data_IF_979419511022
#
_entry.id   IF_979419511022
#
_cell.length_a   1.000
_cell.length_b   1.000
_cell.length_c   1.000
_cell.angle_alpha   90.00
_cell.angle_beta   90.00
_cell.angle_gamma   90.00
#
_symmetry.space_group_name_H-M   'P 1'
#
loop_
_entity.id
_entity.type
_entity.pdbx_description
1 polymer ?
#
# COMPACT_ATOMS: atom_id res chain seq x y z
N UNK A 1 40.57 -47.63 27.22
CA UNK A 1 39.92 -48.09 26.03
C UNK A 1 38.83 -47.25 25.55
N UNK A 2 38.72 -46.62 24.73
CA UNK A 2 38.15 -44.88 24.27
C UNK A 2 36.51 -45.80 24.30
N UNK A 3 35.09 -45.20 24.87
CA UNK A 3 34.01 -45.26 24.32
C UNK A 3 33.60 -44.15 22.79
N UNK A 4 33.42 -44.75 21.85
CA UNK A 4 33.39 -43.72 21.09
C UNK A 4 31.96 -43.63 20.96
N UNK A 5 32.14 -41.64 21.14
CA UNK A 5 31.11 -41.49 21.55
C UNK A 5 30.49 -40.69 20.32
N UNK A 6 29.53 -41.20 19.21
CA UNK A 6 28.80 -41.11 17.84
C UNK A 6 27.81 -39.66 18.23
N UNK A 7 28.01 -38.84 18.12
CA UNK A 7 27.73 -37.22 17.93
C UNK A 7 27.02 -36.84 16.80
N UNK A 8 25.84 -37.29 16.95
CA UNK A 8 25.36 -36.93 15.37
C UNK A 8 24.69 -35.50 15.30
N UNK A 9 25.34 -34.52 15.13
CA UNK A 9 25.33 -33.34 14.34
C UNK A 9 24.03 -33.16 13.86
N UNK A 10 22.74 -32.55 14.13
CA UNK A 10 21.31 -32.36 13.60
C UNK A 10 21.54 -31.07 13.15
N UNK A 11 21.49 -30.75 11.84
CA UNK A 11 21.75 -29.84 11.14
C UNK A 11 20.53 -29.16 11.11
N UNK A 12 20.03 -27.94 12.00
CA UNK A 12 18.56 -26.97 11.85
C UNK A 12 18.74 -26.34 10.59
N UNK A 13 18.39 -26.96 8.94
CA UNK A 13 18.07 -25.95 8.28
C UNK A 13 17.24 -25.63 8.73
N UNK A 14 16.95 -23.78 9.58
CA UNK A 14 16.22 -22.97 9.61
C UNK A 14 15.79 -22.52 8.03
N UNK A 15 15.28 -22.87 7.40
CA UNK A 15 14.72 -22.13 6.37
C UNK A 15 14.02 -20.38 6.70
N UNK A 16 14.71 -19.77 6.49
CA UNK A 16 14.83 -18.46 6.24
C UNK A 16 13.18 -17.75 5.70
N UNK A 17 11.98 -18.22 5.68
CA UNK A 17 11.15 -17.36 5.50
C UNK A 17 11.24 -16.18 5.10
N UNK A 18 11.58 -15.53 4.03
CA UNK A 18 11.74 -14.11 3.80
C UNK A 18 10.75 -13.03 4.21
N UNK A 19 10.42 -12.74 5.44
CA UNK A 19 9.48 -11.81 5.61
C UNK A 19 9.60 -10.73 4.88
N UNK A 20 8.38 -10.23 4.24
CA UNK A 20 8.30 -9.11 3.51
C UNK A 20 8.15 -8.13 4.69
N UNK A 21 9.03 -6.77 3.75
CA UNK A 21 8.97 -5.69 4.93
C UNK A 21 7.65 -5.29 4.88
N UNK A 22 6.72 -5.37 4.23
CA UNK A 22 5.28 -5.51 4.46
C UNK A 22 4.95 -5.95 5.62
N UNK A 23 4.76 -7.44 6.07
CA UNK A 23 4.59 -7.56 7.14
C UNK A 23 4.95 -7.40 8.64
N UNK A 24 6.08 -6.23 8.70
CA UNK A 24 6.06 -5.89 10.01
C UNK A 24 5.76 -4.08 10.10
N UNK A 25 4.21 -3.73 9.45
CA UNK A 25 3.78 -2.45 9.66
C UNK A 25 3.25 -2.37 10.41
N UNK A 26 2.80 -1.29 10.82
CA UNK A 26 1.70 -1.02 12.18
C UNK A 26 0.27 -1.67 12.12
N UNK A 27 0.01 -2.14 12.93
CA UNK A 27 -1.35 -2.05 12.63
C UNK A 27 -2.57 -1.24 12.45
N UNK A 28 -2.19 -0.47 13.22
CA UNK A 28 -2.87 1.62 12.66
C UNK A 28 -2.13 1.95 12.24
N UNK A 29 -3.03 3.09 11.42
CA UNK A 29 -2.05 4.79 10.87
C UNK A 29 -1.69 5.35 11.91
N UNK A 30 -0.22 5.79 11.41
CA UNK A 30 0.51 7.05 12.42
C UNK A 30 -0.40 8.24 11.67
N UNK A 31 -0.14 8.93 12.27
CA UNK A 31 -0.53 10.50 12.17
C UNK A 31 1.65 11.11 11.76
N UNK A 32 1.83 12.02 10.97
CA UNK A 32 3.03 12.87 10.70
C UNK A 32 2.79 14.08 10.72
N UNK A 33 3.22 14.85 11.27
CA UNK A 33 3.31 16.19 11.18
C UNK A 33 4.09 17.10 9.61
N UNK A 34 3.53 18.04 9.17
CA UNK A 34 4.59 18.77 8.65
C UNK A 34 3.95 18.36 6.90
N UNK A 35 2.47 18.11 6.62
CA UNK A 35 1.40 17.13 6.01
C UNK A 35 1.10 18.53 5.80
N UNK A 36 0.63 19.35 6.61
CA UNK A 36 -0.63 20.49 6.62
C UNK A 36 -1.00 21.77 5.37
N UNK A 37 0.35 21.80 4.76
CA UNK A 37 0.61 22.82 3.81
C UNK A 37 1.27 22.03 2.39
N UNK A 38 0.08 21.93 1.36
CA UNK A 38 0.82 20.83 -0.30
C UNK A 38 2.03 22.06 -0.50
N UNK A 39 2.07 22.88 -0.78
CA UNK A 39 3.16 23.92 -0.70
C UNK A 39 5.01 23.60 -0.19
N UNK A 40 4.82 23.16 1.06
CA UNK A 40 5.68 23.08 1.75
C UNK A 40 6.40 21.50 1.61
N UNK A 41 5.18 20.70 1.58
CA UNK A 41 5.63 19.18 0.93
C UNK A 41 6.34 19.21 -0.56
N UNK A 42 5.62 20.14 -0.93
CA UNK A 42 6.15 20.25 -2.63
C UNK A 42 8.15 20.26 -2.68
N UNK A 43 8.01 21.62 -1.98
CA UNK A 43 9.38 22.20 -1.84
C UNK A 43 10.82 21.25 -0.98
N UNK A 44 10.26 20.19 0.01
CA UNK A 44 10.54 18.81 0.73
C UNK A 44 10.67 18.56 -1.01
N UNK A 45 10.00 17.80 -1.35
CA UNK A 45 10.38 17.03 -2.06
C UNK A 45 11.02 17.09 -3.15
N UNK A 46 11.08 18.77 -4.03
CA UNK A 46 11.85 19.15 -5.16
C UNK A 46 13.11 19.40 -4.77
N UNK A 47 13.96 19.11 -3.35
CA UNK A 47 14.86 19.31 -2.61
C UNK A 47 15.66 18.12 -2.74
N UNK A 48 14.70 16.74 -2.81
CA UNK A 48 15.74 15.20 -2.86
C UNK A 48 15.60 14.91 -4.15
N UNK A 49 16.42 13.64 -4.36
CA UNK A 49 16.27 13.16 -5.43
C UNK A 49 15.14 12.00 -5.59
N UNK A 50 14.19 12.49 -6.04
CA UNK A 50 12.77 11.47 -6.20
C UNK A 50 13.14 10.31 -6.99
N UNK A 51 12.60 9.38 -6.34
CA UNK A 51 11.98 7.89 -7.36
C UNK A 51 10.65 7.94 -8.21
N UNK A 52 10.90 7.28 -8.95
CA UNK A 52 9.64 7.51 -10.20
C UNK A 52 8.04 7.28 -9.45
N UNK A 53 7.81 6.37 -8.27
CA UNK A 53 6.89 6.22 -7.51
C UNK A 53 6.56 7.70 -6.46
N UNK A 54 7.76 8.44 -6.10
CA UNK A 54 7.80 9.67 -5.08
C UNK A 54 7.05 10.68 -5.92
N UNK A 55 6.32 11.57 -5.01
CA UNK A 55 5.93 12.67 -5.43
C UNK A 55 4.20 13.15 -4.75
N UNK A 56 3.77 13.48 -5.28
CA UNK A 56 2.41 14.35 -5.09
C UNK A 56 1.36 13.94 -6.00
N UNK A 57 0.49 13.13 -5.65
CA UNK A 57 -0.60 12.39 -6.30
C UNK A 57 -2.09 12.96 -6.06
N UNK A 58 -3.02 12.78 -7.30
CA UNK A 58 -4.11 13.51 -7.15
C UNK A 58 -5.31 12.33 -7.25
N UNK A 59 -6.30 12.18 -6.49
CA UNK A 59 -7.07 11.28 -6.96
C UNK A 59 -8.13 11.42 -7.95
N UNK A 60 -8.18 11.00 -9.18
CA UNK A 60 -8.85 11.31 -10.30
C UNK A 60 -11.02 10.72 -10.02
N UNK A 61 -11.09 11.79 -9.44
CA UNK A 61 -12.61 11.94 -8.99
C UNK A 61 -12.94 12.79 -7.77
N UNK A 62 -12.26 13.18 -6.85
CA UNK A 62 -12.58 13.50 -5.56
C UNK A 62 -11.48 14.78 -4.97
N UNK A 63 -10.50 14.76 -5.79
CA UNK A 63 -9.01 16.15 -5.56
C UNK A 63 -8.63 16.15 -4.50
N UNK A 64 -8.35 14.37 -3.96
CA UNK A 64 -7.44 14.74 -2.55
C UNK A 64 -6.64 14.40 -3.31
N UNK A 65 -5.87 15.22 -2.03
CA UNK A 65 -3.96 14.82 -2.65
C UNK A 65 -3.34 14.22 -1.76
N UNK A 66 -2.36 13.28 -2.40
CA UNK A 66 -1.79 12.12 -1.10
C UNK A 66 -0.23 13.12 -1.70
N UNK A 67 0.72 12.31 -0.79
CA UNK A 67 2.14 12.39 -0.87
C UNK A 67 2.17 10.82 -0.98
N UNK A 68 3.23 10.34 -1.95
CA UNK A 68 3.85 9.18 -1.20
C UNK A 68 5.92 9.71 -1.43
N UNK A 69 6.02 8.93 0.16
CA UNK A 69 7.75 9.51 0.39
C UNK A 69 8.37 8.28 1.00
N UNK A 70 9.44 7.99 -0.01
CA UNK A 70 10.21 7.05 1.29
C UNK A 70 10.44 7.28 2.80
N UNK A 71 10.50 6.17 3.49
CA UNK A 71 10.90 5.78 4.61
C UNK A 71 12.41 5.68 4.69
N UNK A 72 13.04 6.84 5.51
CA UNK A 72 14.52 7.27 5.80
C UNK A 72 15.17 5.58 6.40
N UNK A 73 16.21 5.27 5.57
CA UNK A 73 17.17 3.82 6.77
C UNK A 73 16.45 2.82 5.78
N UNK A 74 15.40 3.11 4.68
CA UNK A 74 15.51 1.88 3.68
C UNK A 74 15.98 2.12 2.21
N UNK A 75 16.41 0.67 1.64
CA UNK A 75 17.11 1.01 0.29
C UNK A 75 16.95 -0.33 -0.68
N UNK A 76 17.67 0.01 -2.05
CA UNK A 76 17.43 -1.74 -2.76
C UNK A 76 16.22 -2.25 -2.75
N UNK A 77 16.28 -3.71 -2.62
CA UNK A 77 14.87 -4.46 -2.78
C UNK A 77 13.82 -4.18 -1.39
N UNK A 78 14.42 -3.81 -0.29
CA UNK A 78 13.38 -3.16 1.04
C UNK A 78 13.34 -2.24 0.78
N UNK A 79 13.09 -1.20 -0.39
CA UNK A 79 12.59 0.69 0.19
C UNK A 79 11.15 0.54 0.08
N UNK A 80 11.21 1.10 1.19
CA UNK A 80 9.86 1.28 2.01
C UNK A 80 9.02 2.85 1.51
N UNK A 81 7.82 2.69 1.16
CA UNK A 81 7.64 4.38 0.95
C UNK A 81 6.48 4.42 1.90
N UNK A 82 5.83 5.31 2.55
CA UNK A 82 4.64 5.71 3.05
C UNK A 82 3.95 6.53 1.48
N UNK A 83 2.57 5.94 2.21
CA UNK A 83 1.29 6.93 1.35
C UNK A 83 0.98 7.92 2.58
N UNK A 84 1.18 9.34 2.46
CA UNK A 84 0.74 10.00 3.71
C UNK A 84 -0.54 10.84 2.76
N UNK A 85 -1.57 11.39 3.59
CA UNK A 85 -2.67 12.32 3.09
C UNK A 85 -2.43 13.61 3.29
N UNK A 86 -2.70 14.31 2.55
CA UNK A 86 -2.04 16.02 2.21
C UNK A 86 -2.86 16.91 2.58
N UNK A 87 -4.30 16.34 1.42
CA UNK A 87 -5.48 17.35 1.62
C UNK A 87 -6.52 16.00 1.40
N UNK A 88 -7.35 15.53 2.06
CA UNK A 88 -8.68 15.33 1.90
C UNK A 88 -9.96 16.03 1.46
N UNK A 89 -10.72 15.31 0.11
CA UNK A 89 -12.57 15.86 -0.10
C UNK A 89 -13.21 15.62 1.66
N UNK A 90 -12.84 14.48 1.97
CA UNK A 90 -13.27 13.78 3.15
C UNK A 90 -13.22 14.59 4.78
N UNK A 91 -13.75 15.34 5.14
CA UNK A 91 -13.54 16.33 6.29
C UNK A 91 -12.67 15.16 7.81
N UNK A 92 -13.29 14.00 7.16
CA UNK A 92 -12.93 12.89 8.52
C UNK A 92 -11.53 12.31 8.31
N UNK A 93 -10.91 12.81 7.47
CA UNK A 93 -9.68 12.17 7.32
C UNK A 93 -8.38 13.66 7.41
N UNK A 94 -7.94 13.36 8.30
CA UNK A 94 -7.18 14.57 8.88
C UNK A 94 -5.79 14.74 7.52
N UNK A 95 -5.14 15.90 7.65
CA UNK A 95 -3.66 15.89 6.92
C UNK A 95 -2.76 15.20 7.57
N UNK A 96 -1.52 14.58 6.65
CA UNK A 96 -0.75 14.10 7.42
C UNK A 96 -1.12 12.49 8.23
N UNK A 97 -1.92 12.18 7.82
CA UNK A 97 -2.70 10.52 8.27
C UNK A 97 -2.16 9.94 7.38
N UNK A 98 -1.17 8.59 7.58
CA UNK A 98 -0.34 7.58 6.95
C UNK A 98 -1.68 6.66 6.52
N UNK A 99 -2.05 6.31 5.32
CA UNK A 99 -3.11 5.49 4.68
C UNK A 99 -2.66 4.02 4.32
N UNK A 100 -1.03 3.82 3.55
CA UNK A 100 -0.19 2.71 4.13
C UNK A 100 1.16 2.85 3.69
N UNK A 101 1.55 1.95 3.35
CA UNK A 101 2.98 1.34 3.13
C UNK A 101 2.94 0.51 1.63
N UNK A 102 4.21 0.68 0.86
CA UNK A 102 4.30 0.05 -0.62
C UNK A 102 5.90 -0.06 -0.65
N UNK A 103 6.07 -0.84 -1.07
CA UNK A 103 7.44 -1.53 -1.37
C UNK A 103 7.42 -2.39 -2.76
N UNK A 104 8.76 -2.19 -3.66
CA UNK A 104 9.31 -2.06 -4.94
C UNK A 104 9.24 -4.02 -5.23
N UNK A 105 7.97 -4.37 -6.26
CA UNK A 105 8.05 -5.79 -6.76
C UNK A 105 9.07 -5.88 -7.57
N UNK A 106 9.59 -7.39 -7.92
CA UNK A 106 10.01 -7.64 -8.74
C UNK A 106 9.63 -7.37 -9.99
N UNK A 107 8.80 -6.99 -10.66
CA UNK A 107 8.59 -6.37 -11.69
C UNK A 107 8.61 -4.48 -11.86
N UNK A 108 9.18 -4.18 -12.93
CA UNK A 108 9.24 -2.40 -12.70
C UNK A 108 7.75 -2.39 -12.60
N UNK A 109 7.76 -0.86 -12.00
CA UNK A 109 6.35 -0.33 -12.16
C UNK A 109 5.28 -1.18 -11.30
N UNK A 110 5.89 -1.70 -10.30
CA UNK A 110 4.71 -2.85 -9.95
C UNK A 110 5.29 -2.50 -8.14
N UNK A 111 3.91 -2.44 -7.47
CA UNK A 111 4.74 -1.63 -5.93
C UNK A 111 3.36 -2.74 -4.95
N UNK A 112 3.88 -3.58 -4.33
CA UNK A 112 3.06 -4.30 -3.27
C UNK A 112 2.78 -3.11 -2.57
N UNK A 113 1.41 -3.16 -2.06
CA UNK A 113 0.72 -2.30 -0.85
C UNK A 113 0.09 -2.95 -0.34
N UNK A 114 0.48 -1.84 1.26
CA UNK A 114 -0.60 -2.31 2.12
C UNK A 114 -1.17 -0.98 2.73
N UNK A 115 -2.48 -1.16 2.28
CA UNK A 115 -3.17 0.39 2.72
C UNK A 115 -4.56 -0.35 3.52
N UNK A 116 -4.70 1.15 4.52
CA UNK A 116 -5.74 0.78 5.40
C UNK A 116 -6.47 1.22 4.84
N UNK A 117 -8.07 -0.33 5.12
CA UNK A 117 -9.17 0.13 4.62
C UNK A 117 -10.63 -0.02 5.77
N UNK A 118 -9.96 0.05 6.77
CA UNK A 118 -10.97 0.23 7.68
C UNK A 118 -10.56 1.13 8.98
N UNK A 119 -11.69 1.63 9.50
CA UNK A 119 -11.36 2.85 10.27
C UNK A 119 -12.20 2.21 11.94
N UNK A 120 -11.00 2.58 12.72
CA UNK A 120 -10.93 2.45 14.48
C UNK A 120 -12.35 3.40 14.99
N UNK A 121 -13.08 2.73 15.90
CA UNK A 121 -14.10 3.24 16.16
C UNK A 121 -13.86 4.33 16.48
N UNK A 122 -13.00 4.79 17.14
CA UNK A 122 -12.67 6.29 17.71
C UNK A 122 -12.59 7.29 16.09
N UNK A 123 -12.97 7.11 15.04
CA UNK A 123 -12.89 7.50 14.03
C UNK A 123 -11.45 8.41 13.58
N UNK A 124 -10.42 8.50 14.26
CA UNK A 124 -9.53 8.98 14.36
C UNK A 124 -7.83 8.16 13.43
N UNK A 125 -8.34 7.04 13.78
CA UNK A 125 -7.09 5.97 13.03
C UNK A 125 -7.94 4.93 12.21
N UNK A 126 -6.87 4.84 11.20
CA UNK A 126 -7.35 3.93 9.95
C UNK A 126 -6.44 2.16 10.46
N UNK A 127 -7.21 1.31 10.07
CA UNK A 127 -7.02 0.04 10.57
C UNK A 127 -7.11 -1.11 9.60
N UNK A 128 -7.04 -2.22 10.11
CA UNK A 128 -6.22 -3.60 8.81
C UNK A 128 -6.44 -3.34 7.31
N UNK A 129 -4.89 -3.26 7.74
CA UNK A 129 -4.02 -3.29 6.29
C UNK A 129 -4.54 -4.16 5.08
N UNK A 130 -4.76 -3.75 3.61
CA UNK A 130 -5.35 -4.85 3.20
C UNK A 130 -4.60 -4.73 1.85
N UNK A 131 -3.86 -6.26 1.15
CA UNK A 131 -3.08 -5.86 0.33
C UNK A 131 -3.72 -5.71 -1.13
N UNK A 132 -2.85 -4.43 -1.60
CA UNK A 132 -3.07 -3.76 -3.09
C UNK A 132 -1.93 -3.79 -3.89
N UNK A 133 -2.17 -3.93 -4.61
CA UNK A 133 -0.85 -3.72 -6.04
C UNK A 133 -1.29 -2.54 -7.01
N UNK A 134 -0.18 -1.69 -6.41
CA UNK A 134 -0.14 -0.63 -7.48
C UNK A 134 0.66 -0.36 -8.77
N UNK A 135 0.17 -0.29 -9.64
CA UNK A 135 0.83 -0.11 -11.07
C UNK A 135 1.38 1.26 -11.59
N UNK A 136 2.02 1.58 -11.83
CA UNK A 136 2.37 2.85 -12.32
C UNK A 136 2.74 2.63 -13.93
N UNK A 137 1.82 3.70 -14.61
CA UNK A 137 1.55 3.81 -15.77
C UNK A 137 3.10 4.23 -16.47
N UNK A 138 3.49 3.89 -18.20
CA UNK A 138 4.64 4.11 -18.57
C UNK A 138 5.24 5.08 -18.91
N UNK A 139 4.30 6.65 -19.03
CA UNK A 139 4.72 7.64 -18.33
C UNK A 139 4.99 8.29 -17.30
N UNK A 140 4.73 7.13 -16.13
CA UNK A 140 5.64 7.62 -14.47
C UNK A 140 4.04 8.68 -14.56
N UNK A 141 2.79 9.33 -15.09
CA UNK A 141 2.05 10.13 -14.86
C UNK A 141 0.82 9.65 -13.84
N UNK A 142 0.63 8.07 -14.23
CA UNK A 142 -0.76 7.70 -13.36
C UNK A 142 -0.60 6.78 -12.85
N UNK A 143 -0.83 6.28 -11.63
CA UNK A 143 -1.01 5.30 -10.94
C UNK A 143 -2.88 4.73 -10.79
N UNK A 144 -2.19 3.08 -10.84
CA UNK A 144 -3.79 2.25 -10.96
C UNK A 144 -3.65 1.63 -9.69
N UNK A 145 -4.44 1.75 -8.67
CA UNK A 145 -4.90 0.42 -7.75
C UNK A 145 -5.84 -0.50 -7.52
N UNK A 146 -4.72 -2.09 -7.67
CA UNK A 146 -5.54 -2.69 -7.84
C UNK A 146 -5.66 -4.09 -6.49
N UNK A 147 -7.05 -3.84 -5.38
CA UNK A 147 -6.73 -5.01 -4.72
C UNK A 147 -6.51 -6.16 -4.91
N UNK A 148 -5.99 -7.09 -4.11
CA UNK A 148 -5.23 -8.78 -4.75
C UNK A 148 -5.27 -9.24 -3.64
N UNK A 149 -5.90 -10.33 -3.54
CA UNK A 149 -6.27 -11.43 -2.36
C UNK A 149 -7.49 -11.88 -2.00
N UNK A 150 -7.85 -12.89 -1.33
CA UNK A 150 -8.89 -14.00 -1.35
C UNK A 150 -9.70 -13.07 0.04
N UNK A 151 -10.72 -12.58 -0.65
CA UNK A 151 -12.14 -12.33 0.78
C UNK A 151 -13.07 -13.23 0.91
N UNK A 152 -12.74 -14.15 2.10
CA UNK A 152 -13.76 -15.50 2.47
C UNK A 152 -14.68 -14.86 3.23
N UNK A 153 -15.94 -14.63 2.62
CA UNK A 153 -16.73 -14.53 3.47
C UNK A 153 -18.16 -15.68 4.25
N UNK A 154 -17.68 -16.07 5.26
CA UNK A 154 -18.14 -16.84 6.23
C UNK A 154 -19.72 -16.75 6.18
N UNK A 155 -20.61 -17.57 5.62
CA UNK A 155 -22.01 -17.20 6.47
C UNK A 155 -22.47 -18.41 6.83
N UNK A 156 -22.87 -17.55 8.47
CA UNK A 156 -22.77 -18.55 9.75
C UNK A 156 -24.21 -18.81 9.46
N UNK A 157 -25.17 -18.30 8.86
CA UNK A 157 -26.12 -18.99 8.71
C UNK A 157 -26.35 -20.40 7.68
N UNK A 158 -25.25 -20.88 7.28
CA UNK A 158 -25.20 -21.85 6.19
C UNK A 158 -24.74 -22.96 6.86
N UNK A 159 -23.76 -22.94 8.06
CA UNK A 159 -23.55 -23.92 9.10
C UNK A 159 -24.39 -24.52 9.74
N UNK A 160 -25.52 -23.75 10.20
CA UNK A 160 -27.09 -24.56 10.67
C UNK A 160 -27.72 -25.39 9.97
N UNK A 161 -27.95 -25.02 8.71
CA UNK A 161 -28.48 -26.71 7.87
C UNK A 161 -27.14 -26.80 7.28
N UNK A 162 -27.10 -28.04 7.84
CA UNK A 162 -25.95 -28.64 6.86
C UNK A 162 -26.28 -29.84 5.78
N UNK A 163 -27.37 -30.29 5.65
CA UNK A 163 -27.83 -30.73 4.68
C UNK A 163 -28.31 -30.23 2.65
N UNK A 164 -28.60 -28.98 3.38
CA UNK A 164 -28.98 -28.08 1.50
C UNK A 164 -27.75 -27.40 0.94
N UNK A 165 -26.80 -26.89 1.55
CA UNK A 165 -25.66 -26.43 0.47
C UNK A 165 -24.29 -27.10 0.69
N UNK A 166 -23.78 -27.81 -1.29
CA UNK A 166 -22.58 -28.11 -0.98
C UNK A 166 -21.11 -27.78 -0.83
N UNK A 167 -21.50 -26.32 -1.08
CA UNK A 167 -20.17 -25.25 -0.49
C UNK A 167 -20.64 -24.32 0.89
N UNK A 168 -19.68 -24.57 1.73
CA UNK A 168 -19.26 -23.39 3.03
C UNK A 168 -18.71 -22.23 2.71
N UNK A 169 -17.79 -21.98 1.61
CA UNK A 169 -17.14 -21.11 1.35
C UNK A 169 -17.65 -20.43 -0.16
N UNK A 170 -17.93 -18.78 -0.22
CA UNK A 170 -18.40 -18.10 -1.46
C UNK A 170 -17.30 -17.18 -1.52
N UNK A 171 -16.34 -17.69 -2.73
CA UNK A 171 -15.67 -16.52 -3.13
C UNK A 171 -16.06 -15.34 -3.65
N UNK A 172 -15.84 -13.83 -2.88
CA UNK A 172 -16.11 -12.77 -3.56
C UNK A 172 -14.91 -12.48 -4.68
N UNK A 173 -15.45 -12.38 -5.88
CA UNK A 173 -15.16 -11.52 -6.98
C UNK A 173 -14.64 -9.99 -6.67
N UNK A 174 -13.50 -9.78 -7.04
CA UNK A 174 -13.00 -8.23 -6.89
C UNK A 174 -13.00 -7.83 -8.03
N UNK A 175 -13.93 -6.49 -8.22
CA UNK A 175 -14.59 -5.85 -8.98
C UNK A 175 -13.35 -5.29 -9.92
N UNK A 176 -13.20 -5.23 -11.01
CA UNK A 176 -11.93 -4.64 -11.98
C UNK A 176 -11.44 -3.53 -11.77
N UNK A 177 -10.41 -3.90 -11.29
CA UNK A 177 -10.02 -2.59 -9.92
C UNK A 177 -9.15 -1.77 -10.98
N UNK A 178 -9.51 -1.06 -12.09
CA UNK A 178 -8.67 -0.03 -12.80
C UNK A 178 -9.43 1.34 -12.94
N UNK A 179 -10.57 1.42 -12.03
CA UNK A 179 -11.24 2.39 -12.29
C UNK A 179 -10.88 3.62 -11.29
N UNK A 180 -10.25 3.22 -10.49
CA UNK A 180 -9.74 4.18 -9.33
C UNK A 180 -8.72 4.20 -9.29
N UNK A 181 -7.80 5.50 -9.89
CA UNK A 181 -6.42 6.33 -10.13
C UNK A 181 -6.15 7.06 -9.37
N UNK A 182 -4.99 7.59 -9.61
CA UNK A 182 -4.01 8.62 -9.23
C UNK A 182 -3.45 9.84 -10.33
N UNK A 183 -3.39 10.71 -10.37
CA UNK A 183 -2.79 11.38 -11.52
C UNK A 183 -1.52 12.50 -10.86
N UNK A 184 -0.33 12.55 -11.15
CA UNK A 184 0.95 12.82 -10.66
C UNK A 184 0.64 14.46 -11.04
N UNK A 185 0.89 15.23 -9.71
CA UNK A 185 0.81 16.47 -9.38
C UNK A 185 2.48 16.65 -9.76
N UNK A 186 3.19 16.57 -8.92
CA UNK A 186 4.13 16.82 -8.50
C UNK A 186 5.17 15.33 -8.53
N UNK A 187 6.81 15.52 -9.13
CA UNK A 187 6.76 16.10 -10.32
C UNK A 187 5.95 15.93 -11.33
N UNK A 188 5.92 17.77 -11.97
CA UNK A 188 5.08 17.95 -13.52
C UNK A 188 5.36 17.24 -14.37
N UNK A 189 4.10 16.42 -14.78
CA UNK A 189 4.57 15.23 -15.75
C UNK A 189 4.87 16.05 -17.53
N UNK A 190 5.89 15.05 -18.15
CA UNK A 190 6.46 15.68 -19.15
C UNK A 190 5.54 15.72 -20.43
N UNK A 191 4.47 15.30 -19.93
CA UNK A 191 3.30 15.09 -21.08
C UNK A 191 1.73 16.15 -20.30
N UNK A 192 1.18 16.96 -20.48
CA UNK A 192 0.09 17.66 -20.15
C UNK A 192 -1.00 16.49 -20.34
N UNK A 193 -2.02 16.55 -19.30
CA UNK A 193 -3.07 15.23 -19.23
C UNK A 193 -3.90 15.30 -19.99
N UNK A 194 -4.23 16.59 -20.67
CA UNK A 194 -5.32 17.06 -21.38
C UNK A 194 -4.46 18.12 -22.25
N UNK A 195 -4.84 18.35 -23.76
CA UNK A 195 -4.32 19.74 -24.47
C UNK A 195 -5.06 20.16 -24.29
N UNK A 196 -4.15 21.26 -24.24
CA UNK A 196 -4.16 22.99 -23.80
C UNK A 196 -4.37 23.42 -25.71
N UNK A 197 -6.45 23.08 -25.92
CA UNK A 197 -6.53 24.03 -27.19
C UNK A 197 -6.44 25.46 -26.59
N UNK A 198 -5.61 26.37 -27.62
CA UNK A 198 -5.43 27.75 -27.74
C UNK A 198 -6.82 28.04 -28.68
#
# INVERSE_FOLDING_TARGET
MRPLSILLILLFMSGTLTASVLDDIPSRSERIEGYSNPTLVRQRMASMPLHDIEGLWEFAGEGSLMAIERVNGTHGAATLYRLVNVKSADISMREGTVMGYLTPTAKRRQYDARIYSSRSDDHTFLTRPSRNLITLSDDGTRISFKAYGRKFRFNWWRLLLPYMYRHLITPVENHPGDIEGCVKVFPEPSIPLNPRYL
#
